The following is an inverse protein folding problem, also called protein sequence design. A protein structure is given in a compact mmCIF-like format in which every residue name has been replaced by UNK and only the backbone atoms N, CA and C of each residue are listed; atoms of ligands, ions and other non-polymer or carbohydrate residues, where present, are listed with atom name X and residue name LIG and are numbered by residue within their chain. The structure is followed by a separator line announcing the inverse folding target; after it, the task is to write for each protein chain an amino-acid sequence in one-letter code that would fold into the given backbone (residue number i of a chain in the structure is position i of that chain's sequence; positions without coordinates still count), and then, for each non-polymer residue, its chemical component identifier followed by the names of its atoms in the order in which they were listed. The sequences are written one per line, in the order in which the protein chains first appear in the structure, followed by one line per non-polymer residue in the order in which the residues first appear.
data_IF_710403106900
#
_entry.id   IF_710403106900
#
_cell.length_a   1.000
_cell.length_b   1.000
_cell.length_c   1.000
_cell.angle_alpha   90.00
_cell.angle_beta   90.00
_cell.angle_gamma   90.00
#
_symmetry.space_group_name_H-M   'P 1'
#
loop_
_entity.id
_entity.type
_entity.pdbx_description
1 polymer ?
#
# COMPACT_ATOMS: atom_id res chain seq x y z
N UNK A 1 39.84 40.47 0.73
CA UNK A 1 39.27 40.22 1.21
C UNK A 1 38.88 38.86 0.19
N UNK A 2 38.73 37.62 0.27
CA UNK A 2 38.56 36.72 -0.20
C UNK A 2 37.09 36.19 -1.06
N UNK A 3 36.42 36.39 -2.14
CA UNK A 3 34.73 36.00 -2.74
C UNK A 3 35.16 34.40 -2.10
N UNK A 4 33.89 34.06 -1.15
CA UNK A 4 33.79 33.05 -1.21
C UNK A 4 32.57 32.86 -2.11
N UNK A 5 32.84 32.21 -3.17
CA UNK A 5 32.15 31.51 -4.34
C UNK A 5 31.40 30.67 -3.75
N UNK A 6 29.85 30.39 -3.57
CA UNK A 6 28.86 29.79 -3.35
C UNK A 6 29.30 28.55 -4.15
N UNK A 7 28.87 26.96 -4.13
CA UNK A 7 29.13 25.93 -4.44
C UNK A 7 28.26 25.69 -5.59
N UNK A 8 28.83 25.95 -7.01
CA UNK A 8 28.21 25.67 -8.01
C UNK A 8 27.36 24.58 -7.95
N UNK A 9 25.85 25.08 -8.06
CA UNK A 9 25.11 23.27 -7.57
C UNK A 9 25.15 23.06 -9.16
N UNK A 10 25.39 21.97 -9.45
CA UNK A 10 25.07 21.66 -11.04
C UNK A 10 23.52 21.38 -10.46
N UNK A 11 22.80 21.61 -11.78
CA UNK A 11 21.14 21.80 -12.09
C UNK A 11 21.18 20.21 -12.15
N UNK A 12 20.01 19.98 -11.10
CA UNK A 12 19.51 18.83 -10.74
C UNK A 12 18.40 17.94 -11.92
N UNK A 13 19.09 16.33 -11.80
CA UNK A 13 18.04 15.95 -13.62
C UNK A 13 17.15 15.59 -12.88
N UNK A 14 16.06 15.79 -13.67
CA UNK A 14 14.82 15.69 -14.20
C UNK A 14 14.74 13.97 -13.51
N UNK A 15 15.15 12.94 -13.11
CA UNK A 15 15.14 11.92 -12.68
C UNK A 15 15.15 12.37 -11.11
N UNK A 16 16.05 12.65 -10.81
CA UNK A 16 16.03 13.24 -8.97
C UNK A 16 14.90 14.26 -8.60
N UNK A 17 14.54 15.23 -9.75
CA UNK A 17 13.57 16.54 -9.29
C UNK A 17 11.82 15.24 -8.71
N UNK A 18 11.82 14.44 -9.97
CA UNK A 18 11.24 13.38 -9.50
C UNK A 18 10.90 12.65 -8.17
N UNK A 19 12.48 12.55 -7.96
CA UNK A 19 12.70 11.37 -6.72
C UNK A 19 12.28 12.21 -5.58
N UNK A 20 12.58 13.57 -5.68
CA UNK A 20 12.38 14.33 -4.45
C UNK A 20 10.57 14.67 -3.88
N UNK A 21 9.96 14.48 -5.47
CA UNK A 21 8.34 14.60 -4.85
C UNK A 21 8.23 13.21 -4.25
N UNK A 22 8.91 12.09 -4.49
CA UNK A 22 8.52 10.91 -4.03
C UNK A 22 9.27 10.92 -2.21
N UNK A 23 10.27 11.26 -1.92
CA UNK A 23 11.14 11.49 -0.62
C UNK A 23 10.10 12.86 0.15
N UNK A 24 8.76 13.33 -0.34
CA UNK A 24 8.06 14.24 0.64
C UNK A 24 7.03 13.60 1.30
N UNK A 25 6.77 12.33 0.40
CA UNK A 25 5.94 11.42 0.97
C UNK A 25 6.37 9.86 1.40
N UNK A 26 8.14 9.99 1.66
CA UNK A 26 8.34 8.67 2.36
C UNK A 26 8.18 8.10 3.24
N UNK A 27 8.07 7.22 3.68
CA UNK A 27 7.10 6.10 4.67
C UNK A 27 8.21 4.97 5.25
N UNK A 28 9.01 5.74 6.06
CA UNK A 28 9.91 4.89 6.76
C UNK A 28 10.27 4.77 8.33
N UNK A 29 10.73 4.02 8.89
CA UNK A 29 10.84 4.11 10.65
C UNK A 29 12.19 4.71 10.80
N UNK A 30 13.37 4.80 10.05
CA UNK A 30 14.61 5.92 9.81
C UNK A 30 14.14 7.35 9.85
N UNK A 31 14.13 8.20 10.58
CA UNK A 31 14.03 9.62 10.34
C UNK A 31 14.91 10.26 9.86
N UNK A 32 15.98 9.72 9.29
CA UNK A 32 17.35 10.13 9.07
C UNK A 32 16.83 11.08 7.33
N UNK A 33 17.62 12.15 7.22
CA UNK A 33 17.33 13.12 6.18
C UNK A 33 17.85 12.07 4.75
N UNK A 34 17.25 11.68 4.18
CA UNK A 34 17.66 10.74 3.06
C UNK A 34 17.42 11.41 1.60
N UNK A 35 18.26 12.00 0.68
CA UNK A 35 18.84 12.04 -0.66
C UNK A 35 17.79 11.04 -1.80
N UNK A 36 17.73 11.95 -2.97
CA UNK A 36 17.70 11.08 -3.99
C UNK A 36 18.72 10.12 -4.39
N UNK A 37 19.98 10.42 -4.01
CA UNK A 37 20.84 9.30 -4.77
C UNK A 37 21.30 8.18 -3.84
N UNK A 38 20.08 8.27 -2.45
CA UNK A 38 20.41 7.28 -1.80
C UNK A 38 19.02 5.84 -2.12
N UNK A 39 18.53 6.24 -3.13
CA UNK A 39 17.50 5.48 -4.03
C UNK A 39 18.12 5.36 -5.47
N UNK A 40 19.48 4.16 -5.58
CA UNK A 40 19.58 4.21 -6.76
C UNK A 40 19.16 3.37 -7.83
N UNK A 41 17.82 2.43 -7.05
CA UNK A 41 16.76 1.24 -7.70
C UNK A 41 15.88 2.46 -8.46
N UNK A 42 15.20 2.81 -7.98
CA UNK A 42 14.15 3.98 -8.36
C UNK A 42 14.90 5.40 -8.95
N UNK A 43 15.97 5.56 -9.00
CA UNK A 43 16.36 6.55 -9.57
C UNK A 43 16.90 6.42 -11.18
N UNK A 44 17.19 5.08 -11.03
CA UNK A 44 17.54 4.50 -12.36
C UNK A 44 16.35 4.01 -13.25
N UNK A 45 15.24 3.57 -12.57
CA UNK A 45 14.22 3.06 -13.12
C UNK A 45 13.41 4.85 -13.73
N UNK A 46 13.33 5.61 -13.05
CA UNK A 46 13.12 7.03 -13.10
C UNK A 46 13.73 7.62 -14.39
N UNK A 47 15.04 7.32 -14.23
CA UNK A 47 15.56 7.69 -15.82
C UNK A 47 15.76 7.17 -16.83
N UNK A 48 15.03 5.98 -16.68
CA UNK A 48 15.10 5.05 -18.25
C UNK A 48 13.48 5.57 -18.90
N UNK A 49 12.37 6.09 -18.17
CA UNK A 49 11.48 6.57 -18.71
C UNK A 49 11.65 7.91 -18.94
N UNK A 50 12.48 8.74 -18.35
CA UNK A 50 13.17 10.39 -18.59
C UNK A 50 13.45 10.16 -19.75
N UNK A 51 14.46 9.35 -20.31
CA UNK A 51 14.87 8.83 -21.25
C UNK A 51 14.30 9.06 -22.70
N UNK A 52 13.28 7.94 -22.40
CA UNK A 52 12.83 7.06 -23.69
C UNK A 52 11.47 8.23 -23.88
N UNK A 53 11.45 9.15 -22.79
CA UNK A 53 10.29 10.20 -23.19
C UNK A 53 8.97 9.45 -22.81
N UNK A 54 8.52 8.75 -22.02
CA UNK A 54 7.54 7.58 -21.36
C UNK A 54 7.08 8.01 -20.16
N UNK A 55 5.88 8.09 -19.65
CA UNK A 55 5.21 8.12 -18.07
C UNK A 55 5.89 7.24 -17.35
N UNK A 56 6.23 7.53 -16.64
CA UNK A 56 6.45 6.64 -15.40
C UNK A 56 6.31 5.94 -14.57
N UNK A 57 5.71 4.93 -15.05
CA UNK A 57 5.02 3.99 -14.52
C UNK A 57 5.69 3.58 -12.82
N UNK A 58 4.34 3.47 -11.94
CA UNK A 58 4.58 3.12 -10.68
C UNK A 58 3.99 1.93 -9.91
N UNK A 59 4.07 1.19 -9.45
CA UNK A 59 3.33 -0.02 -8.97
C UNK A 59 2.98 -0.07 -6.80
N UNK A 60 1.79 -0.19 -7.07
CA UNK A 60 1.67 -0.12 -5.68
C UNK A 60 0.75 -1.00 -5.28
N UNK A 61 1.27 -2.30 -4.65
CA UNK A 61 0.45 -2.82 -3.81
C UNK A 61 -0.42 -2.45 -2.85
N UNK A 62 -1.67 -2.99 -2.41
CA UNK A 62 -2.15 -2.56 -2.00
C UNK A 62 -3.81 -2.51 -2.14
N UNK A 63 -4.49 -1.49 -0.86
CA UNK A 63 -6.03 -1.26 -1.57
C UNK A 63 -6.69 -3.07 -1.52
N UNK A 64 -6.92 -4.07 -0.91
CA UNK A 64 -6.94 -5.33 -1.12
C UNK A 64 -8.70 -5.45 -0.43
N UNK A 65 -8.87 -5.27 0.52
CA UNK A 65 -10.44 -4.53 1.06
C UNK A 65 -10.28 -4.41 2.68
N UNK A 66 -11.22 -3.97 3.06
CA UNK A 66 -11.28 -3.60 4.80
C UNK A 66 -11.16 -4.63 5.47
N UNK A 67 -10.11 -4.26 6.78
CA UNK A 67 -10.28 -4.96 8.06
C UNK A 67 -11.80 -5.16 8.50
N UNK A 68 -11.71 -7.05 8.62
CA UNK A 68 -12.91 -7.63 9.00
C UNK A 68 -13.23 -7.01 10.37
N UNK A 69 -12.38 -6.21 11.06
CA UNK A 69 -12.81 -6.00 12.43
C UNK A 69 -13.44 -4.20 12.67
N UNK A 70 -14.54 -4.39 13.22
CA UNK A 70 -15.53 -3.64 13.13
C UNK A 70 -15.13 -2.22 14.21
N UNK A 71 -14.08 -2.52 15.24
CA UNK A 71 -13.19 -1.19 15.83
C UNK A 71 -12.05 -0.72 15.39
N UNK A 72 -11.70 -1.06 13.99
CA UNK A 72 -10.64 -0.60 12.66
C UNK A 72 -11.70 0.11 11.58
N UNK A 73 -12.83 -0.11 11.09
CA UNK A 73 -13.36 0.19 10.17
C UNK A 73 -15.05 0.25 10.11
N UNK A 74 -15.19 1.05 8.96
CA UNK A 74 -16.61 1.46 9.23
C UNK A 74 -17.37 0.74 8.21
N UNK A 75 -16.90 -0.35 7.91
CA UNK A 75 -17.29 -1.27 6.98
C UNK A 75 -16.55 -2.51 5.92
N UNK A 76 -17.24 -2.87 5.36
CA UNK A 76 -16.38 -3.60 3.92
C UNK A 76 -16.09 -2.86 2.57
N UNK A 77 -16.90 -1.84 2.37
CA UNK A 77 -16.52 -1.12 1.26
C UNK A 77 -15.49 0.23 1.68
N UNK A 78 -14.85 0.31 0.29
CA UNK A 78 -14.13 2.00 0.49
C UNK A 78 -15.12 2.88 1.06
N UNK A 79 -13.77 3.66 2.22
CA UNK A 79 -14.73 5.44 2.66
C UNK A 79 -13.84 6.60 2.47
N UNK A 80 -14.08 7.32 2.96
CA UNK A 80 -13.26 8.60 2.63
C UNK A 80 -11.75 7.97 2.73
N UNK A 81 -11.41 7.42 3.44
CA UNK A 81 -9.86 7.02 3.76
C UNK A 81 -9.46 6.59 2.49
N UNK A 82 -9.78 6.16 1.55
CA UNK A 82 -9.43 5.05 0.34
C UNK A 82 -9.38 6.28 -0.62
N UNK A 83 -10.85 6.74 -0.63
CA UNK A 83 -11.03 8.19 -1.40
C UNK A 83 -10.07 9.37 -1.27
N UNK A 84 -9.14 10.11 -0.16
CA UNK A 84 -8.45 10.94 -0.14
C UNK A 84 -7.30 9.95 -0.45
N UNK A 85 -7.04 8.67 -0.69
CA UNK A 85 -5.47 8.14 -0.81
C UNK A 85 -5.75 8.43 -2.29
N UNK A 86 -6.43 7.43 -3.12
CA UNK A 86 -6.82 7.87 -4.01
C UNK A 86 -6.19 9.14 -5.19
N UNK A 87 -7.02 10.41 -4.22
CA UNK A 87 -6.99 11.54 -4.67
C UNK A 87 -5.33 12.32 -4.60
N UNK A 88 -4.98 11.91 -3.88
CA UNK A 88 -3.34 11.64 -3.35
C UNK A 88 -2.68 11.25 -4.39
N UNK A 89 -2.70 9.78 -4.60
CA UNK A 89 -1.97 9.53 -5.61
C UNK A 89 -1.75 9.87 -7.34
N UNK A 90 -3.03 10.14 -7.44
CA UNK A 90 -3.39 10.94 -8.71
C UNK A 90 -2.69 12.58 -8.76
N UNK A 91 -2.87 13.10 -8.06
CA UNK A 91 -2.31 14.60 -7.60
C UNK A 91 -0.84 14.42 -7.38
N UNK A 92 0.02 13.25 -6.91
CA UNK A 92 1.38 13.32 -7.06
C UNK A 92 1.90 12.94 -8.69
N UNK A 93 1.18 12.28 -9.32
CA UNK A 93 1.02 11.99 -10.47
C UNK A 93 1.39 13.35 -11.76
N UNK A 94 0.18 14.09 -11.04
CA UNK A 94 -0.14 15.45 -11.44
C UNK A 94 1.36 16.43 -11.50
N UNK A 95 1.78 15.93 -10.68
CA UNK A 95 3.04 17.45 -9.45
C UNK A 95 4.39 16.45 -10.61
N UNK A 96 4.65 15.24 -11.07
CA UNK A 96 5.59 14.42 -11.82
C UNK A 96 5.38 15.43 -13.65
N UNK A 97 4.18 15.07 -13.64
CA UNK A 97 3.64 15.80 -15.30
C UNK A 97 4.25 17.30 -15.43
N UNK A 98 4.40 18.42 -14.37
CA UNK A 98 5.06 19.43 -14.02
C UNK A 98 6.54 19.24 -14.06
N UNK A 99 6.59 18.53 -14.16
CA UNK A 99 8.38 17.91 -13.93
C UNK A 99 8.76 17.27 -15.61
N UNK A 100 8.05 16.37 -16.08
CA UNK A 100 8.36 15.25 -17.33
C UNK A 100 6.89 15.34 -17.69
N UNK A 101 6.85 15.91 -18.94
CA UNK A 101 5.64 16.39 -19.76
C UNK A 101 4.57 14.97 -19.66
N UNK A 102 5.83 13.66 -20.19
CA UNK A 102 4.56 12.16 -20.41
C UNK A 102 3.83 12.20 -18.87
N UNK A 103 4.12 12.73 -17.95
CA UNK A 103 4.30 12.52 -16.60
C UNK A 103 4.31 11.18 -15.84
N UNK A 104 3.27 10.79 -14.92
CA UNK A 104 3.09 9.48 -14.28
C UNK A 104 1.83 8.69 -13.96
N UNK A 105 1.56 7.29 -14.12
CA UNK A 105 1.03 6.30 -13.91
C UNK A 105 0.79 5.73 -12.63
N UNK A 106 0.20 5.63 -11.98
CA UNK A 106 -0.03 4.52 -10.50
C UNK A 106 -0.79 3.62 -11.01
N UNK A 107 -0.30 2.05 -11.21
CA UNK A 107 -0.77 0.94 -11.15
C UNK A 107 -1.01 0.43 -9.65
N UNK A 108 -2.34 0.33 -8.89
CA UNK A 108 -2.49 -0.06 -7.98
C UNK A 108 -3.17 -1.55 -7.95
N UNK A 109 -1.92 -2.36 -7.60
CA UNK A 109 -2.23 -4.06 -7.59
C UNK A 109 -2.89 -4.28 -6.77
N UNK A 110 -4.18 -4.28 -6.46
CA UNK A 110 -4.97 -4.96 -5.88
C UNK A 110 -5.02 -6.08 -5.14
N UNK A 111 -4.89 -6.72 -3.75
CA UNK A 111 -4.11 -7.84 -3.39
C UNK A 111 -5.42 -8.68 -2.78
N UNK A 112 -6.43 -8.03 -2.62
CA UNK A 112 -7.78 -9.04 -1.57
C UNK A 112 -7.60 -10.14 -1.98
N UNK A 113 -8.15 -10.54 -3.26
CA UNK A 113 -7.90 -12.20 -3.42
C UNK A 113 -6.68 -13.00 -3.60
N UNK A 114 -5.42 -12.81 -2.94
CA UNK A 114 -4.59 -13.24 -3.29
C UNK A 114 -4.36 -13.62 -1.54
N UNK A 115 -5.19 -12.71 -0.80
CA UNK A 115 -5.10 -13.26 0.89
C UNK A 115 -6.36 -13.51 1.47
N UNK A 116 -7.80 -13.41 0.61
CA UNK A 116 -8.55 -13.14 1.01
C UNK A 116 -9.37 -14.65 2.20
N UNK A 117 -8.79 -15.36 2.30
CA UNK A 117 -8.61 -17.17 2.45
C UNK A 117 -8.02 -16.60 3.92
N UNK A 118 -6.65 -16.38 3.82
CA UNK A 118 -5.22 -16.32 4.77
C UNK A 118 -6.11 -15.06 6.32
N UNK A 119 -6.75 -14.10 5.41
CA UNK A 119 -7.38 -13.04 6.52
C UNK A 119 -8.71 -13.24 6.78
N UNK A 120 -9.52 -14.17 6.51
CA UNK A 120 -10.66 -14.60 6.60
C UNK A 120 -11.69 -13.70 6.01
N UNK A 121 -11.36 -12.63 5.09
CA UNK A 121 -12.23 -11.85 4.41
C UNK A 121 -13.16 -12.42 3.41
N UNK A 122 -14.07 -12.50 3.63
CA UNK A 122 -14.90 -12.98 2.12
C UNK A 122 -14.92 -12.88 0.73
N UNK A 123 -15.26 -13.31 -0.15
CA UNK A 123 -14.60 -13.11 -1.36
C UNK A 123 -15.16 -12.28 -2.19
N UNK A 124 -16.46 -12.80 -2.01
CA UNK A 124 -17.94 -11.30 -2.22
C UNK A 124 -17.93 -9.81 -1.53
N UNK A 125 -16.87 -9.87 -0.39
CA UNK A 125 -16.72 -8.66 0.30
C UNK A 125 -15.53 -8.01 -0.46
N UNK A 126 -14.54 -8.17 -1.09
CA UNK A 126 -13.17 -8.55 -1.56
C UNK A 126 -13.98 -7.80 -3.06
N UNK A 127 -14.68 -8.54 -3.73
CA UNK A 127 -15.46 -8.18 -5.20
C UNK A 127 -16.15 -7.17 -5.09
N UNK A 128 -17.37 -6.10 -3.77
CA UNK A 128 -17.88 -5.16 -3.69
C UNK A 128 -16.77 -4.27 -3.49
N UNK A 129 -15.66 -4.83 -2.92
CA UNK A 129 -14.61 -3.38 -2.56
C UNK A 129 -13.96 -2.92 -3.95
N UNK A 130 -13.42 -4.04 -4.82
CA UNK A 130 -12.80 -3.96 -5.59
C UNK A 130 -13.64 -2.94 -6.93
N UNK A 131 -14.73 -3.20 -6.73
CA UNK A 131 -16.00 -2.51 -7.59
C UNK A 131 -15.96 -1.12 -7.26
N UNK A 132 -16.19 -1.04 -6.21
CA UNK A 132 -16.21 0.24 -5.28
C UNK A 132 -14.99 1.36 -5.69
N UNK A 133 -13.72 0.65 -5.63
CA UNK A 133 -12.96 1.32 -5.84
C UNK A 133 -12.52 1.44 -6.87
N UNK A 134 -13.21 0.78 -8.11
CA UNK A 134 -12.76 1.34 -9.61
C UNK A 134 -13.74 1.87 -9.80
N UNK A 135 -14.90 2.01 -9.21
CA UNK A 135 -16.26 3.24 -9.74
C UNK A 135 -15.63 4.67 -8.84
N UNK A 136 -14.72 4.73 -7.88
CA UNK A 136 -14.32 5.85 -7.36
C UNK A 136 -13.42 6.62 -8.06
N UNK A 137 -12.14 5.82 -8.82
CA UNK A 137 -11.43 6.50 -9.53
C UNK A 137 -12.29 6.77 -10.86
N UNK A 138 -12.96 6.14 -11.36
CA UNK A 138 -14.05 6.27 -12.64
C UNK A 138 -14.62 8.09 -12.28
N UNK A 139 -15.63 8.11 -11.40
CA UNK A 139 -16.47 9.07 -10.65
C UNK A 139 -15.45 9.98 -10.39
N UNK A 140 -14.46 9.73 -9.82
CA UNK A 140 -13.54 11.15 -9.37
C UNK A 140 -12.90 11.77 -10.56
N UNK A 141 -12.75 10.86 -11.54
CA UNK A 141 -12.01 11.40 -13.01
C UNK A 141 -10.46 11.41 -12.66
N UNK A 142 -10.27 10.09 -11.81
CA UNK A 142 -8.49 9.91 -11.31
C UNK A 142 -7.86 9.31 -12.64
N UNK A 143 -7.42 9.94 -13.92
CA UNK A 143 -6.92 9.15 -15.02
C UNK A 143 -5.58 8.80 -14.77
N UNK A 144 -4.96 9.09 -14.23
CA UNK A 144 -3.61 8.76 -13.65
C UNK A 144 -3.37 7.48 -12.67
N UNK A 145 -4.16 6.87 -12.51
CA UNK A 145 -4.61 5.48 -11.62
C UNK A 145 -5.27 4.40 -12.61
N UNK A 146 -4.78 3.26 -12.23
CA UNK A 146 -5.16 2.19 -13.00
C UNK A 146 -5.21 0.88 -11.59
N UNK A 147 -6.17 -0.21 -11.81
CA UNK A 147 -6.17 -1.27 -10.74
C UNK A 147 -6.24 -2.70 -11.30
N UNK A 148 -4.67 -3.05 -10.94
CA UNK A 148 -3.95 -4.08 -11.42
C UNK A 148 -4.87 -5.46 -10.42
N UNK A 149 -5.43 -6.50 -10.61
CA UNK A 149 -5.54 -7.90 -9.67
C UNK A 149 -5.29 -8.90 -10.50
N UNK A 150 -5.89 -10.05 -9.88
CA UNK A 150 -5.66 -11.38 -10.22
C UNK A 150 -6.80 -12.01 -11.49
N UNK A 151 -8.03 -10.78 -11.88
CA UNK A 151 -8.48 -10.89 -12.68
C UNK A 151 -7.83 -10.23 -14.25
N UNK A 152 -7.06 -9.59 -14.05
CA UNK A 152 -6.26 -9.19 -15.10
C UNK A 152 -5.55 -10.39 -15.72
N UNK A 153 -4.72 -11.14 -15.06
CA UNK A 153 -4.41 -12.10 -15.02
C UNK A 153 -4.72 -13.59 -15.74
N UNK A 154 -5.78 -13.79 -14.93
CA UNK A 154 -6.04 -15.48 -14.96
C UNK A 154 -7.86 -15.22 -15.30
N UNK A 155 -8.46 -14.13 -15.92
CA UNK A 155 -9.79 -14.38 -16.12
C UNK A 155 -10.52 -14.22 -15.26
N UNK A 156 -11.70 -15.07 -15.64
CA UNK A 156 -13.12 -15.77 -14.25
C UNK A 156 -12.98 -16.82 -13.94
N UNK A 157 -11.88 -17.46 -13.40
CA UNK A 157 -11.65 -18.30 -12.64
C UNK A 157 -12.01 -18.05 -11.53
N UNK A 158 -12.30 -19.22 -10.69
CA UNK A 158 -12.72 -19.29 -9.28
C UNK A 158 -11.54 -18.41 -8.62
N UNK A 159 -12.01 -17.86 -7.44
CA UNK A 159 -10.65 -17.26 -6.70
C UNK A 159 -9.86 -18.51 -5.90
N UNK A 160 -10.34 -19.47 -5.09
CA UNK A 160 -9.16 -20.49 -4.94
C UNK A 160 -8.32 -21.09 -6.26
N UNK A 161 -9.15 -21.14 -7.36
CA UNK A 161 -7.90 -21.80 -8.47
C UNK A 161 -7.04 -20.66 -8.72
N UNK A 162 -7.26 -19.33 -8.69
CA UNK A 162 -6.72 -18.26 -9.11
C UNK A 162 -5.23 -18.22 -7.82
N UNK A 163 -5.72 -18.14 -6.79
CA UNK A 163 -4.86 -18.32 -5.61
C UNK A 163 -3.63 -19.60 -5.73
N UNK A 164 -4.01 -21.11 -5.93
CA UNK A 164 -3.93 -21.93 -6.48
C UNK A 164 -2.73 -21.88 -7.29
N UNK A 165 -3.06 -21.32 -8.19
CA UNK A 165 -2.14 -20.75 -10.05
C UNK A 165 -1.20 -19.91 -9.02
N UNK A 166 -1.56 -18.50 -8.21
CA UNK A 166 -0.53 -17.91 -7.77
C UNK A 166 0.39 -18.28 -6.94
N UNK A 167 -0.14 -19.50 -5.82
CA UNK A 167 0.78 -20.13 -5.08
C UNK A 167 2.28 -21.23 -5.87
N UNK A 168 1.70 -21.64 -6.63
CA UNK A 168 2.33 -22.78 -7.16
C UNK A 168 3.49 -22.15 -7.87
N UNK A 169 2.89 -20.86 -8.73
CA UNK A 169 3.89 -20.40 -9.77
C UNK A 169 4.78 -19.36 -8.95
N UNK A 170 4.81 -18.85 -7.82
CA UNK A 170 5.01 -17.83 -7.69
C UNK A 170 5.85 -17.78 -6.29
N UNK A 171 5.14 -18.87 -5.28
CA UNK A 171 5.10 -18.61 -3.47
C UNK A 171 6.99 -19.11 -3.83
N UNK A 172 7.61 -18.72 -2.28
CA UNK A 172 8.45 -19.69 -2.29
C UNK A 172 8.39 -21.02 -1.14
N UNK A 173 9.17 -22.11 -1.33
CA UNK A 173 8.74 -22.87 -0.72
C UNK A 173 8.42 -23.13 0.82
N UNK A 174 7.74 -23.81 1.86
CA UNK A 174 7.62 -23.47 3.10
C UNK A 174 8.88 -23.83 3.88
N UNK A 175 9.67 -24.64 3.51
CA UNK A 175 10.76 -25.14 4.23
C UNK A 175 11.96 -23.80 4.37
N UNK A 176 12.06 -23.12 2.80
CA UNK A 176 12.66 -22.05 2.58
C UNK A 176 12.16 -20.78 3.26
N UNK A 177 11.17 -20.48 3.75
CA UNK A 177 10.48 -18.90 4.78
C UNK A 177 10.77 -19.82 5.76
N UNK A 178 10.51 -21.10 5.96
CA UNK A 178 10.72 -21.50 7.87
C UNK A 178 12.21 -20.97 8.18
N UNK A 179 13.03 -21.33 7.21
CA UNK A 179 14.32 -21.64 7.41
C UNK A 179 14.65 -19.99 7.47
N UNK A 180 14.62 -18.88 6.75
CA UNK A 180 14.90 -17.34 6.54
C UNK A 180 14.00 -16.88 7.92
N UNK A 181 13.14 -17.21 8.37
CA UNK A 181 12.15 -16.35 9.27
C UNK A 181 13.01 -16.94 10.58
N UNK A 182 14.31 -18.19 10.78
CA UNK A 182 15.40 -18.46 11.72
C UNK A 182 16.09 -17.71 11.56
N UNK A 183 16.83 -16.99 10.96
CA UNK A 183 18.32 -17.04 10.49
C UNK A 183 18.34 -15.17 9.80
N UNK A 184 17.03 -14.41 9.21
CA UNK A 184 16.74 -13.25 8.66
C UNK A 184 16.26 -12.46 10.20
N UNK A 185 16.55 -11.72 10.66
CA UNK A 185 15.83 -10.80 11.35
C UNK A 185 14.84 -9.65 11.01
N UNK A 186 14.67 -9.21 9.57
CA UNK A 186 13.98 -8.72 9.22
C UNK A 186 12.88 -9.54 8.61
N UNK A 187 12.76 -10.72 7.89
CA UNK A 187 11.60 -12.04 7.81
C UNK A 187 10.93 -12.23 9.35
N UNK A 188 11.96 -12.53 10.11
CA UNK A 188 11.46 -12.54 11.61
C UNK A 188 10.45 -11.10 12.29
N UNK A 189 10.54 -10.32 11.91
CA UNK A 189 9.85 -9.03 11.98
C UNK A 189 9.12 -9.40 11.50
N UNK A 190 8.64 -9.31 10.01
CA UNK A 190 7.48 -9.31 9.43
C UNK A 190 6.38 -10.85 9.74
N UNK A 191 7.53 -11.89 9.97
CA UNK A 191 6.32 -12.62 10.69
C UNK A 191 5.53 -12.45 11.81
N UNK A 192 6.07 -11.82 12.82
CA UNK A 192 5.64 -11.23 14.24
C UNK A 192 4.45 -10.09 13.78
N UNK A 193 4.72 -9.05 12.91
CA UNK A 193 4.26 -8.23 12.51
C UNK A 193 2.64 -9.08 11.99
N UNK A 194 2.97 -9.69 10.87
CA UNK A 194 2.16 -10.62 10.52
C UNK A 194 0.92 -11.06 11.65
N UNK A 195 1.58 -11.72 12.64
CA UNK A 195 1.15 -12.85 13.36
C UNK A 195 0.36 -12.03 13.92
N UNK A 196 0.78 -10.97 14.69
CA UNK A 196 -0.51 -9.61 15.66
C UNK A 196 -1.68 -9.44 14.88
N UNK A 197 -1.09 -9.03 13.50
CA UNK A 197 -2.07 -8.26 12.71
C UNK A 197 -2.98 -9.51 12.75
N UNK A 198 -3.47 -10.31 12.46
CA UNK A 198 -3.81 -11.57 12.72
C UNK A 198 -4.60 -12.06 13.09
N UNK A 199 -4.50 -11.53 14.60
CA UNK A 199 -4.86 -12.04 15.53
C UNK A 199 -5.62 -10.71 16.20
N UNK A 200 -5.10 -9.69 16.00
CA UNK A 200 -6.37 -8.10 16.50
C UNK A 200 -7.29 -8.62 15.14
N UNK A 201 -7.25 -9.23 13.97
CA UNK A 201 -8.38 -8.88 12.92
C UNK A 201 -9.08 -9.88 12.96
N UNK A 202 -9.07 -10.96 13.87
CA UNK A 202 -9.84 -12.34 13.98
C UNK A 202 -11.01 -11.83 15.00
N UNK A 203 -11.88 -11.60 14.87
CA UNK A 203 -12.93 -11.19 15.81
C UNK A 203 -14.10 -12.63 15.22
N UNK A 204 -14.56 -12.82 16.81
CA UNK A 204 -15.81 -14.16 16.75
C UNK A 204 -14.96 -15.67 17.30
N UNK A 205 -13.97 -15.30 17.10
CA UNK A 205 -12.97 -16.73 17.44
C UNK A 205 -13.63 -17.35 18.94
N UNK A 206 -14.28 -18.07 19.30
CA UNK A 206 -14.23 -19.13 20.41
C UNK A 206 -13.70 -20.02 21.25
N UNK A 207 -12.15 -20.10 20.66
CA UNK A 207 -11.49 -20.76 21.26
C UNK A 207 -10.67 -19.92 22.27
N UNK A 208 -9.31 -20.85 23.16
CA UNK A 208 -8.66 -19.72 23.55
C UNK A 208 -7.36 -19.08 23.00
N UNK A 209 -6.94 -18.08 23.43
CA UNK A 209 -6.25 -17.18 23.10
C UNK A 209 -4.74 -17.27 22.51
N UNK A 210 -4.65 -18.56 22.89
CA UNK A 210 -3.17 -19.51 23.20
C UNK A 210 -3.86 -20.66 21.32
N UNK A 211 -4.67 -20.54 21.37
CA UNK A 211 -5.31 -21.49 20.52
C UNK A 211 -5.28 -20.22 19.23
N UNK A 212 -6.05 -18.92 19.12
CA UNK A 212 -6.23 -18.06 18.39
C UNK A 212 -4.47 -17.75 17.42
N UNK A 213 -3.70 -17.68 18.71
CA UNK A 213 -2.40 -17.28 18.42
C UNK A 213 -1.65 -18.53 17.34
N UNK A 214 -1.59 -19.35 17.66
CA UNK A 214 -1.43 -20.76 17.14
C UNK A 214 -1.59 -20.84 15.76
N UNK A 215 -2.27 -20.39 15.74
CA UNK A 215 -3.76 -20.51 14.40
C UNK A 215 -3.26 -19.21 13.49
N UNK A 216 -3.13 -18.37 14.08
CA UNK A 216 -2.54 -16.83 13.04
C UNK A 216 -0.96 -17.42 12.50
N UNK A 217 -0.21 -17.98 13.81
CA UNK A 217 1.06 -18.17 13.18
C UNK A 217 1.31 -19.28 12.16
N UNK A 218 0.52 -20.01 12.06
CA UNK A 218 0.18 -20.90 11.23
C UNK A 218 -0.02 -19.87 9.32
N UNK A 219 -0.81 -19.31 9.67
CA UNK A 219 -1.98 -18.77 8.91
C UNK A 219 -0.43 -17.06 8.36
N UNK A 220 0.47 -16.24 9.15
CA UNK A 220 1.60 -15.87 8.99
C UNK A 220 2.46 -16.01 8.22
N UNK A 221 2.27 -17.74 7.88
CA UNK A 221 3.94 -18.17 6.87
C UNK A 221 2.76 -18.07 5.36
N UNK A 222 1.76 -18.49 4.91
CA UNK A 222 1.21 -18.57 3.91
C UNK A 222 0.48 -16.87 3.50
N UNK A 223 0.64 -15.84 4.43
CA UNK A 223 0.19 -14.79 3.59
C UNK A 223 2.05 -14.04 3.47
N UNK A 224 3.12 -14.30 3.82
CA UNK A 224 4.47 -14.18 3.65
C UNK A 224 4.24 -14.76 1.93
N UNK A 225 4.07 -15.96 2.09
CA UNK A 225 4.13 -16.73 0.97
C UNK A 225 3.65 -16.12 -0.21
N UNK A 226 2.21 -16.02 -0.18
CA UNK A 226 1.73 -15.15 -1.21
C UNK A 226 1.78 -13.72 -1.33
N UNK A 227 2.54 -12.74 -0.09
CA UNK A 227 2.70 -11.84 -0.69
C UNK A 227 4.23 -11.78 -1.36
N UNK A 228 4.75 -12.84 -1.41
CA UNK A 228 6.18 -12.77 -1.99
C UNK A 228 5.64 -13.24 -3.49
N UNK A 229 4.74 -13.93 -3.64
CA UNK A 229 4.32 -14.30 -4.81
C UNK A 229 3.85 -13.46 -6.03
N UNK A 230 2.55 -12.91 -5.35
CA UNK A 230 1.97 -11.55 -5.49
C UNK A 230 3.18 -10.45 -6.38
N UNK A 231 4.18 -10.06 -5.53
CA UNK A 231 5.13 -9.30 -5.39
C UNK A 231 5.97 -9.75 -6.85
N UNK A 232 6.25 -11.07 -7.46
CA UNK A 232 6.95 -11.97 -8.41
C UNK A 232 5.95 -11.51 -10.04
N UNK A 233 4.89 -11.84 -9.37
CA UNK A 233 3.72 -11.85 -10.60
C UNK A 233 3.65 -10.36 -11.14
N UNK A 234 3.78 -9.13 -10.41
CA UNK A 234 4.13 -7.76 -10.56
C UNK A 234 5.18 -7.17 -11.35
N UNK A 235 6.26 -8.14 -10.67
CA UNK A 235 7.24 -7.36 -11.32
C UNK A 235 7.33 -8.52 -13.00
N UNK A 236 6.69 -9.87 -12.89
CA UNK A 236 6.62 -10.20 -14.55
C UNK A 236 5.99 -9.41 -15.24
N UNK A 237 4.78 -9.00 -15.16
CA UNK A 237 3.80 -7.98 -15.62
C UNK A 237 4.25 -6.36 -16.06
N UNK A 238 5.15 -5.96 -14.91
CA UNK A 238 5.34 -4.78 -14.84
C UNK A 238 7.20 -4.40 -14.71
N UNK A 239 7.81 -4.97 -15.39
CA UNK A 239 9.11 -5.40 -14.81
C UNK A 239 10.22 -4.07 -14.84
N UNK A 240 9.60 -2.83 -15.37
CA UNK A 240 10.59 -1.90 -15.47
C UNK A 240 9.36 -0.72 -14.29
N UNK A 241 8.31 -0.61 -13.73
CA UNK A 241 7.78 -0.68 -13.06
C UNK A 241 8.49 0.60 -11.70
N UNK A 242 9.00 1.82 -11.19
CA UNK A 242 8.59 1.59 -9.67
C UNK A 242 8.47 1.15 -9.16
N UNK A 243 9.00 0.44 -8.38
CA UNK A 243 7.66 0.16 -7.10
C UNK A 243 7.79 0.28 -5.53
N UNK A 244 6.45 0.86 -5.74
CA UNK A 244 6.22 1.56 -4.00
C UNK A 244 5.62 0.21 -3.13
N UNK A 245 5.87 0.50 -1.87
CA UNK A 245 5.29 -0.33 -0.96
C UNK A 245 4.21 0.71 0.12
N UNK A 246 3.06 0.09 0.64
CA UNK A 246 2.47 0.67 1.72
C UNK A 246 3.13 0.92 3.24
N UNK A 247 4.37 0.04 3.79
CA UNK A 247 4.81 -0.43 4.47
C UNK A 247 6.59 -0.03 4.68
N UNK A 248 6.67 1.03 5.75
CA UNK A 248 7.81 1.49 5.84
C UNK A 248 8.65 0.75 5.08
N UNK A 249 9.82 1.28 4.22
CA UNK A 249 11.17 0.65 3.59
C UNK A 249 12.11 1.08 4.03
N UNK A 250 13.25 0.49 4.55
CA UNK A 250 14.77 1.26 4.43
C UNK A 250 15.15 2.14 2.86
N UNK A 251 16.14 2.94 3.73
CA UNK A 251 16.86 3.83 2.49
C UNK A 251 17.65 2.60 1.76
N UNK A 252 17.30 2.86 0.36
CA UNK A 252 18.08 1.95 -1.06
C UNK A 252 17.44 0.98 -1.03
N UNK A 253 16.22 0.42 0.28
CA UNK A 253 15.62 -0.86 -0.61
C UNK A 253 15.18 -0.84 -2.12
N UNK A 254 14.81 -1.89 -2.70
CA UNK A 254 13.87 -1.74 -3.81
C UNK A 254 13.06 -1.17 -3.69
N UNK A 255 12.14 -1.31 -3.11
CA UNK A 255 11.15 -0.82 -3.15
C UNK A 255 10.96 1.04 -2.48
N UNK A 256 10.00 1.55 -2.34
CA UNK A 256 9.89 2.97 -1.85
C UNK A 256 8.47 2.53 -0.97
N UNK A 257 8.93 3.23 -0.56
CA UNK A 257 8.05 3.46 1.07
C UNK A 257 7.32 4.57 0.47
N UNK A 258 5.83 4.55 0.31
CA UNK A 258 5.02 5.71 0.10
C UNK A 258 3.46 6.14 1.43
N UNK A 259 3.71 7.24 1.92
CA UNK A 259 2.55 7.52 2.55
C UNK A 259 1.66 8.10 1.92
N UNK A 260 0.43 7.43 1.86
CA UNK A 260 -0.53 7.67 1.37
C UNK A 260 -1.72 9.41 2.15
N UNK A 261 -1.66 8.73 3.79
CA UNK A 261 -2.64 10.03 4.16
C UNK A 261 -1.67 10.29 5.39
N UNK A 262 -1.80 11.23 6.20
CA UNK A 262 -1.39 11.04 7.89
C UNK A 262 -1.95 10.40 8.55
N UNK A 263 -1.03 9.72 9.42
CA UNK A 263 -1.94 8.82 10.61
C UNK A 263 -0.70 8.89 12.01
N UNK A 264 -1.22 8.04 13.31
CA UNK A 264 -0.58 8.23 14.32
C UNK A 264 0.65 7.43 14.51
N UNK A 265 0.90 6.65 13.28
CA UNK A 265 2.06 5.48 13.49
C UNK A 265 2.44 5.15 11.49
N UNK A 266 3.63 4.40 11.72
CA UNK A 266 3.91 3.74 10.41
C UNK A 266 3.17 2.61 9.59
N UNK A 267 2.57 2.35 9.82
CA UNK A 267 1.67 0.81 9.73
C UNK A 267 0.28 1.08 9.65
N UNK A 268 -0.23 2.53 9.85
CA UNK A 268 -1.96 2.59 9.86
C UNK A 268 -1.99 2.98 7.95
N UNK A 269 -3.21 1.98 7.58
CA UNK A 269 -3.20 2.02 6.22
C UNK A 269 -4.92 2.34 5.90
N UNK A 270 -5.54 3.04 4.98
CA UNK A 270 -7.17 3.05 4.64
C UNK A 270 -8.01 2.09 4.93
N UNK A 271 -7.35 0.80 4.63
CA UNK A 271 -8.37 -0.38 4.55
C UNK A 271 -8.48 -0.17 6.10
N UNK A 272 -7.38 -0.52 7.08
CA UNK A 272 -7.43 -0.96 8.30
C UNK A 272 -7.54 0.75 9.36
N UNK A 273 -8.32 1.36 8.86
CA UNK A 273 -9.06 2.42 9.70
C UNK A 273 -9.99 3.36 9.38
N UNK A 274 -9.87 4.59 9.85
CA UNK A 274 -11.08 5.26 9.23
C UNK A 274 -10.61 6.89 8.94
N UNK A 275 -10.75 7.69 8.21
CA UNK A 275 -10.73 9.23 8.53
C UNK A 275 -11.05 10.02 9.19
N UNK A 276 -10.33 10.98 9.97
CA UNK A 276 -10.78 12.04 10.72
C UNK A 276 -10.62 12.91 10.53
N UNK A 277 -11.84 13.67 10.10
CA UNK A 277 -11.19 15.35 9.61
C UNK A 277 -11.02 15.91 10.56
N UNK A 278 -10.00 16.75 10.52
CA UNK A 278 -9.20 18.05 11.74
C UNK A 278 -9.90 19.29 11.84
N UNK A 279 -9.59 19.49 12.87
CA UNK A 279 -10.50 21.00 13.07
C UNK A 279 -9.83 22.03 11.98
N UNK A 280 -8.41 21.76 11.77
CA UNK A 280 -7.69 22.70 10.71
C UNK A 280 -8.36 22.46 9.48
N UNK A 281 -9.12 21.62 9.15
CA UNK A 281 -9.62 20.66 7.50
C UNK A 281 -8.40 19.69 7.05
N UNK A 282 -7.50 19.77 8.07
CA UNK A 282 -6.63 18.41 7.52
C UNK A 282 -7.21 16.89 7.90
N UNK A 283 -6.31 15.68 7.22
CA UNK A 283 -6.79 14.72 7.60
C UNK A 283 -6.35 13.31 8.36
N UNK A 284 -6.91 13.12 9.23
CA UNK A 284 -5.52 11.90 9.80
C UNK A 284 -6.19 10.40 9.79
N UNK A 285 -5.67 9.63 9.57
CA UNK A 285 -5.86 7.82 9.83
C UNK A 285 -6.37 7.86 11.40
N UNK A 286 -6.96 6.91 11.51
CA UNK A 286 -6.64 6.25 13.20
C UNK A 286 -7.72 4.81 13.00
N UNK A 287 -7.56 4.09 13.93
CA UNK A 287 -8.82 3.06 14.25
C UNK A 287 -10.18 3.58 14.40
N UNK A 288 -10.89 2.92 13.71
CA UNK A 288 -12.86 3.35 14.34
C UNK A 288 -12.85 3.80 15.82
N UNK A 289 -12.51 2.81 16.87
CA UNK A 289 -12.98 2.94 18.16
C UNK A 289 -12.14 4.32 18.43
N UNK A 290 -11.10 4.70 17.83
CA UNK A 290 -10.11 6.11 18.95
C UNK A 290 -11.64 7.26 17.82
N UNK A 291 -11.44 6.98 16.52
CA UNK A 291 -12.27 7.76 16.15
C UNK A 291 -13.36 8.66 16.24
N UNK A 292 -14.38 7.43 16.99
CA UNK A 292 -15.77 7.70 17.42
C UNK A 292 -15.31 8.49 18.91
N UNK A 293 -14.29 8.20 19.44
CA UNK A 293 -14.00 9.11 21.22
C UNK A 293 -13.65 10.38 20.78
N UNK A 294 -13.60 10.74 19.30
CA UNK A 294 -12.85 12.21 18.79
C UNK A 294 -13.52 12.86 18.23
N UNK A 295 -14.46 12.76 17.70
CA UNK A 295 -15.37 13.32 16.44
C UNK A 295 -16.76 12.29 16.50
N UNK A 296 -17.66 13.38 15.67
CA UNK A 296 -19.03 12.71 15.07
C UNK A 296 -18.73 12.00 13.71
N UNK A 297 -19.56 10.83 13.52
CA UNK A 297 -19.55 10.06 12.28
C UNK A 297 -20.29 11.15 11.18
N UNK A 298 -19.54 11.26 10.01
CA UNK A 298 -20.55 11.89 9.00
C UNK A 298 -20.69 10.37 7.65
N UNK A 299 -21.82 10.42 7.12
CA UNK A 299 -22.26 9.49 6.28
C UNK A 299 -22.41 10.32 4.79
N UNK A 300 -22.07 9.33 4.16
CA UNK A 300 -22.54 10.37 2.21
C UNK A 300 -23.15 9.16 1.55
N UNK A 301 -24.55 9.36 0.62
CA UNK A 301 -24.92 8.34 0.14
C UNK A 301 -25.29 7.13 1.35
N UNK A 302 -25.97 7.73 2.19
CA UNK A 302 -26.65 6.69 3.22
C UNK A 302 -25.59 5.63 3.55
N UNK A 303 -24.36 5.66 3.41
CA UNK A 303 -23.20 5.12 4.04
C UNK A 303 -22.24 5.87 4.96
N UNK A 304 -21.87 5.23 6.34
CA UNK A 304 -20.67 5.84 7.08
C UNK A 304 -19.40 5.94 6.26
N UNK A 305 -18.84 7.41 6.18
CA UNK A 305 -17.83 7.78 5.15
C UNK A 305 -16.80 8.12 5.72
N UNK A 306 -16.89 9.15 7.54
CA UNK A 306 -15.92 9.38 7.92
C UNK A 306 -16.43 9.97 9.13
N UNK A 307 -14.94 10.62 10.05
CA UNK A 307 -15.44 11.26 11.18
C UNK A 307 -15.19 12.68 11.26
N UNK A 308 -15.93 13.53 11.99
CA UNK A 308 -15.28 15.12 11.99
C UNK A 308 -14.91 15.36 13.96
N UNK A 309 -14.33 15.87 14.06
CA UNK A 309 -13.03 16.25 15.20
C UNK A 309 -14.71 17.36 15.75
N UNK A 310 -14.50 16.93 16.36
CA UNK A 310 -15.82 18.02 17.84
C UNK A 310 -15.08 18.91 18.67
#
# INVERSE_FOLDING_TARGET
MPLTTAPDTLPRTTAARIMDLLLAHHRTTDPSHATAEAFPHQLRRIADFVREDAPVVLTLPGFPCKSPNPAKTLGHLPDMGERLSLAFLDALCADIEKIHAPGAHVVICSDGHVFGDLIRVPDEHIDAYADELRALIRESDLRRLSVFDLRDVLGDLPHDTKRAHVHDRYAPTPDALRAEVRTDAQTLALYRGITRFLVEDTTGFTGSRSALQRECRKRAYGVIQRSRAWGRLIADHHPRAVRLSIHPQPVGAAKFGIRLLDAPDVWTTPWHSVALREADGGWTLMPHARARRLGRPVHRDGRPSHFERV
#
